data_IF_875248955339
#
_entry.id   IF_875248955339
#
_cell.length_a   1.000
_cell.length_b   1.000
_cell.length_c   1.000
_cell.angle_alpha   90.00
_cell.angle_beta   90.00
_cell.angle_gamma   90.00
#
_symmetry.space_group_name_H-M   'P 1'
#
loop_
_entity.id
_entity.type
_entity.pdbx_description
1 polymer ?
#
# COMPACT_ATOMS: atom_id res chain seq x y z
N UNK A 1 -13.81 58.71 46.72
CA UNK A 1 -13.53 56.76 46.90
C UNK A 1 -13.45 56.36 45.38
N UNK A 2 -12.50 56.81 44.55
CA UNK A 2 -12.65 56.18 43.00
C UNK A 2 -12.51 54.42 43.27
N UNK A 3 -13.66 53.55 43.10
CA UNK A 3 -13.69 52.21 43.05
C UNK A 3 -13.15 52.11 41.45
N UNK A 4 -12.11 51.08 41.74
CA UNK A 4 -11.24 50.86 40.29
C UNK A 4 -11.75 49.72 40.10
N UNK A 5 -13.52 49.56 39.41
CA UNK A 5 -14.13 48.58 38.88
C UNK A 5 -13.45 48.31 37.60
N UNK A 6 -12.54 46.65 37.97
CA UNK A 6 -11.93 46.21 37.20
C UNK A 6 -13.51 45.32 36.32
N UNK A 7 -13.53 45.87 34.83
CA UNK A 7 -14.48 45.70 34.33
C UNK A 7 -14.03 43.86 33.97
N UNK A 8 -14.78 42.77 33.83
CA UNK A 8 -13.83 41.49 33.49
C UNK A 8 -14.55 41.80 32.16
N UNK A 9 -14.02 41.90 31.27
CA UNK A 9 -13.96 42.19 29.69
C UNK A 9 -13.49 41.03 29.19
N UNK A 10 -13.24 39.98 29.32
CA UNK A 10 -13.22 38.74 29.03
C UNK A 10 -14.83 37.82 29.11
N UNK A 11 -15.08 38.45 29.96
CA UNK A 11 -16.40 37.89 30.72
C UNK A 11 -17.33 38.33 29.74
N UNK A 12 -17.61 39.48 29.51
CA UNK A 12 -18.49 40.32 28.68
C UNK A 12 -17.56 40.04 27.36
N UNK A 13 -17.15 39.32 26.68
CA UNK A 13 -16.50 39.37 25.44
C UNK A 13 -16.80 37.83 25.15
N UNK A 14 -16.68 37.08 26.33
CA UNK A 14 -17.30 35.52 26.25
C UNK A 14 -18.77 35.76 26.27
N UNK A 15 -19.59 36.83 27.04
CA UNK A 15 -20.95 36.36 27.23
C UNK A 15 -21.56 37.29 25.97
N UNK A 16 -20.89 37.90 25.48
CA UNK A 16 -21.39 38.72 23.86
C UNK A 16 -21.50 37.53 22.68
N UNK A 17 -20.37 36.64 22.60
CA UNK A 17 -19.64 35.91 21.76
C UNK A 17 -21.20 34.70 21.56
N UNK A 18 -21.14 34.29 22.83
CA UNK A 18 -22.04 32.94 23.16
C UNK A 18 -23.89 33.46 22.97
N UNK A 19 -24.12 34.96 23.18
CA UNK A 19 -25.64 35.25 23.80
C UNK A 19 -25.65 36.03 22.01
N UNK A 20 -24.65 36.77 21.38
CA UNK A 20 -25.33 37.23 20.23
C UNK A 20 -24.90 36.75 19.12
N UNK A 21 -23.76 35.81 19.31
CA UNK A 21 -23.39 34.94 17.79
C UNK A 21 -23.12 33.61 17.71
N UNK A 22 -24.50 32.91 18.34
CA UNK A 22 -24.82 31.61 18.25
C UNK A 22 -24.69 31.30 16.44
N UNK A 23 -24.72 31.67 15.66
CA UNK A 23 -24.17 31.28 14.29
C UNK A 23 -22.66 30.94 14.00
N UNK A 24 -22.19 32.29 15.13
CA UNK A 24 -20.11 31.80 14.66
C UNK A 24 -20.36 30.79 15.56
N UNK A 25 -20.77 30.59 16.33
CA UNK A 25 -20.39 29.40 17.65
C UNK A 25 -20.01 28.24 16.82
N UNK A 26 -21.42 27.87 16.44
CA UNK A 26 -21.84 26.66 15.43
C UNK A 26 -20.85 26.62 14.25
N UNK A 27 -20.55 27.85 13.53
CA UNK A 27 -19.09 27.55 12.20
C UNK A 27 -18.26 26.61 13.34
N UNK A 28 -17.30 27.57 14.31
CA UNK A 28 -16.60 26.84 15.02
C UNK A 28 -16.27 25.76 15.49
N UNK A 29 -17.50 25.38 16.05
CA UNK A 29 -17.48 23.71 16.39
C UNK A 29 -17.83 22.77 14.94
N UNK A 30 -18.26 23.49 13.82
CA UNK A 30 -18.40 22.57 12.99
C UNK A 30 -17.09 22.59 11.77
N UNK A 31 -15.61 23.63 11.99
CA UNK A 31 -14.91 23.63 11.50
C UNK A 31 -13.96 23.02 12.26
N UNK A 32 -14.02 22.77 13.60
CA UNK A 32 -13.17 21.53 14.43
C UNK A 32 -13.68 20.49 14.56
N UNK A 33 -15.22 19.94 14.43
CA UNK A 33 -15.49 18.78 14.15
C UNK A 33 -14.68 18.34 12.72
N UNK A 34 -14.84 19.01 11.43
CA UNK A 34 -14.61 18.70 10.28
C UNK A 34 -12.82 18.51 10.48
N UNK A 35 -12.17 19.46 10.85
CA UNK A 35 -10.65 19.30 11.20
C UNK A 35 -10.06 17.97 12.03
N UNK A 36 -11.14 17.26 12.93
CA UNK A 36 -10.72 16.59 13.47
C UNK A 36 -11.20 15.14 12.38
N UNK A 37 -12.39 14.88 11.70
CA UNK A 37 -12.91 14.46 11.06
C UNK A 37 -12.15 14.11 9.72
N UNK A 38 -11.44 14.87 9.22
CA UNK A 38 -10.72 15.04 7.81
C UNK A 38 -9.24 14.13 8.38
N UNK A 39 -8.60 14.36 9.60
CA UNK A 39 -7.40 13.65 10.20
C UNK A 39 -7.99 12.15 10.65
N UNK A 40 -9.37 11.81 11.03
CA UNK A 40 -9.44 10.84 11.27
C UNK A 40 -9.53 9.84 10.04
N UNK A 41 -10.26 10.60 8.96
CA UNK A 41 -10.85 9.60 7.82
C UNK A 41 -9.56 9.00 7.01
N UNK A 42 -8.32 10.31 7.51
CA UNK A 42 -7.15 9.98 6.43
C UNK A 42 -6.52 8.90 7.42
N UNK A 43 -6.73 8.60 8.63
CA UNK A 43 -5.52 7.65 9.34
C UNK A 43 -6.46 6.24 9.31
N UNK A 44 -7.72 6.24 9.26
CA UNK A 44 -8.43 4.85 8.84
C UNK A 44 -7.94 4.59 7.19
N UNK A 45 -8.25 5.46 6.49
CA UNK A 45 -7.81 5.73 5.05
C UNK A 45 -6.41 4.59 4.59
N UNK A 46 -5.24 5.13 5.56
CA UNK A 46 -4.22 4.61 5.73
C UNK A 46 -3.75 3.30 5.85
N UNK A 47 -5.08 2.64 7.10
CA UNK A 47 -4.66 1.61 7.82
C UNK A 47 -5.20 0.57 6.71
N UNK A 48 -6.81 0.90 6.27
CA UNK A 48 -7.43 -0.11 5.21
C UNK A 48 -6.60 -0.07 3.90
N UNK A 49 -5.81 0.74 3.45
CA UNK A 49 -4.84 0.99 2.20
C UNK A 49 -3.98 -0.15 2.69
N UNK A 50 -3.24 -0.08 3.54
CA UNK A 50 -2.39 -0.53 4.02
C UNK A 50 -2.25 -2.28 4.21
N UNK A 51 -3.98 -2.59 4.86
CA UNK A 51 -4.09 -4.24 4.66
C UNK A 51 -4.58 -4.27 3.58
N UNK A 52 -5.06 -3.75 2.57
CA UNK A 52 -5.48 -4.10 1.48
C UNK A 52 -4.18 -4.63 0.51
N UNK A 53 -3.14 -3.34 0.29
CA UNK A 53 -1.60 -3.32 -0.06
C UNK A 53 -1.24 -4.68 0.30
N UNK A 54 -1.36 -4.54 1.44
CA UNK A 54 -0.71 -6.49 1.90
C UNK A 54 -1.32 -7.71 1.24
N UNK A 55 -2.82 -7.50 1.02
CA UNK A 55 -3.65 -8.88 0.54
C UNK A 55 -3.27 -8.98 -1.19
N UNK A 56 -2.66 -7.07 -1.65
CA UNK A 56 -2.82 -7.57 -3.21
C UNK A 56 -1.36 -8.00 -3.15
N UNK A 57 0.14 -7.29 -2.31
CA UNK A 57 1.25 -8.32 -2.15
C UNK A 57 1.09 -9.44 -2.29
N UNK A 58 0.59 -10.34 -1.55
CA UNK A 58 0.40 -11.52 -1.46
C UNK A 58 -0.24 -12.30 -2.76
N UNK A 59 -1.20 -11.75 -2.84
CA UNK A 59 -1.63 -12.10 -4.75
C UNK A 59 -0.73 -12.21 -5.55
N UNK A 60 0.09 -11.30 -5.89
CA UNK A 60 1.26 -10.79 -7.18
C UNK A 60 2.12 -11.68 -6.62
N UNK A 61 2.61 -11.99 -5.40
CA UNK A 61 3.85 -12.66 -5.12
C UNK A 61 3.59 -14.49 -5.46
N UNK A 62 2.03 -14.56 -5.24
CA UNK A 62 1.55 -16.61 -5.82
C UNK A 62 1.62 -16.14 -7.20
N UNK A 63 1.08 -15.28 -7.75
CA UNK A 63 0.73 -15.29 -9.94
C UNK A 63 2.30 -15.17 -10.30
N UNK A 64 3.51 -14.37 -9.87
CA UNK A 64 4.91 -14.59 -10.26
C UNK A 64 5.27 -15.75 -9.95
N UNK A 65 5.13 -16.54 -8.89
CA UNK A 65 5.39 -17.75 -8.83
C UNK A 65 4.73 -19.11 -9.50
N UNK A 66 3.37 -18.61 -9.87
CA UNK A 66 2.70 -19.81 -10.25
C UNK A 66 3.29 -19.84 -12.33
N UNK A 67 3.50 -18.63 -12.62
CA UNK A 67 3.76 -18.03 -13.82
C UNK A 67 5.40 -18.39 -14.13
N UNK A 68 6.35 -18.53 -13.28
CA UNK A 68 7.58 -19.03 -13.03
C UNK A 68 7.60 -20.73 -13.08
N UNK A 69 6.96 -21.38 -12.26
CA UNK A 69 6.51 -22.53 -12.52
C UNK A 69 6.24 -23.43 -13.70
N UNK A 70 4.74 -22.72 -14.31
CA UNK A 70 4.77 -22.66 -15.56
C UNK A 70 5.83 -22.75 -16.62
N UNK A 71 6.31 -21.36 -16.79
CA UNK A 71 7.24 -21.46 -17.67
C UNK A 71 8.74 -22.92 -17.51
N UNK A 72 9.14 -23.52 -16.14
CA UNK A 72 9.83 -23.99 -15.56
C UNK A 72 9.41 -25.24 -16.34
N UNK A 73 8.07 -25.90 -16.61
CA UNK A 73 7.19 -26.96 -16.49
C UNK A 73 7.25 -27.34 -18.24
N UNK A 74 7.33 -25.98 -18.55
CA UNK A 74 7.12 -25.53 -20.09
C UNK A 74 8.35 -26.29 -20.57
N UNK A 75 9.50 -25.35 -19.98
CA UNK A 75 10.88 -25.61 -20.72
C UNK A 75 11.00 -27.64 -20.28
N UNK A 76 11.08 -28.10 -19.32
CA UNK A 76 11.44 -29.32 -18.65
C UNK A 76 10.23 -30.41 -20.15
N UNK A 77 9.48 -29.83 -20.25
CA UNK A 77 8.43 -30.89 -20.99
C UNK A 77 9.12 -30.37 -22.41
N UNK A 78 9.24 -29.35 -23.07
CA UNK A 78 10.16 -29.68 -24.24
C UNK A 78 11.41 -29.95 -23.92
N UNK A 79 12.19 -29.60 -23.58
CA UNK A 79 13.45 -30.70 -23.22
C UNK A 79 13.18 -31.92 -23.57
N UNK A 80 12.26 -32.81 -22.46
CA UNK A 80 12.07 -34.21 -22.56
C UNK A 80 11.77 -34.40 -23.52
N UNK A 81 10.91 -33.65 -24.53
CA UNK A 81 10.51 -33.89 -25.97
C UNK A 81 11.56 -34.30 -27.13
N UNK A 82 12.49 -33.54 -26.90
CA UNK A 82 13.48 -32.96 -27.62
C UNK A 82 14.18 -33.87 -27.71
N UNK A 83 14.92 -34.33 -25.98
CA UNK A 83 15.54 -36.00 -26.06
C UNK A 83 14.62 -37.27 -26.29
N UNK A 84 13.80 -37.28 -26.02
CA UNK A 84 12.79 -38.49 -26.75
C UNK A 84 12.57 -38.50 -28.11
N UNK A 85 12.94 -37.49 -28.96
CA UNK A 85 13.14 -37.55 -30.39
C UNK A 85 14.33 -37.78 -30.71
N UNK A 86 15.44 -37.53 -29.99
CA UNK A 86 16.94 -37.49 -30.37
C UNK A 86 17.44 -38.87 -29.75
N UNK A 87 16.94 -39.94 -28.76
CA UNK A 87 16.85 -40.42 -28.38
C UNK A 87 16.81 -42.09 -29.07
N UNK A 88 15.42 -41.21 -30.06
CA UNK A 88 14.46 -41.93 -31.57
C UNK A 88 15.78 -42.42 -32.50
N UNK A 89 16.70 -41.45 -32.75
CA UNK A 89 17.59 -40.67 -34.04
C UNK A 89 18.62 -41.31 -33.23
N UNK A 90 19.33 -42.32 -32.32
CA UNK A 90 20.57 -42.73 -31.74
C UNK A 90 20.86 -41.87 -31.67
N UNK A 91 20.23 -40.36 -31.54
CA UNK A 91 21.73 -39.42 -30.51
C UNK A 91 21.48 -39.21 -28.87
N UNK A 92 23.15 -39.76 -28.54
CA UNK A 92 23.00 -39.06 -26.97
C UNK A 92 23.44 -37.57 -26.43
N UNK A 93 23.35 -37.18 -25.32
CA UNK A 93 23.54 -35.68 -24.83
C UNK A 93 25.15 -35.44 -24.79
N UNK A 94 25.61 -34.66 -25.21
CA UNK A 94 27.14 -34.50 -25.43
C UNK A 94 27.65 -35.07 -23.46
N UNK A 95 28.66 -35.79 -23.60
CA UNK A 95 29.45 -35.98 -22.41
C UNK A 95 30.50 -34.87 -22.01
N UNK A 96 30.91 -33.98 -20.82
CA UNK A 96 31.88 -33.51 -20.67
C UNK A 96 33.03 -34.02 -20.58
N UNK A 97 33.25 -35.26 -20.97
CA UNK A 97 34.92 -35.56 -21.61
C UNK A 97 35.00 -35.40 -23.11
N UNK A 98 33.57 -35.00 -23.79
CA UNK A 98 33.81 -34.77 -24.81
C UNK A 98 33.89 -33.28 -25.49
N UNK A 99 33.90 -32.50 -24.37
CA UNK A 99 33.43 -30.75 -24.68
C UNK A 99 34.89 -30.46 -24.63
N UNK A 100 35.30 -29.25 -26.32
CA UNK A 100 36.36 -29.06 -25.96
C UNK A 100 36.09 -27.45 -26.13
N UNK A 101 36.66 -27.01 -24.62
CA UNK A 101 36.64 -25.22 -24.66
C UNK A 101 37.65 -24.61 -25.70
N UNK A 102 37.62 -23.82 -26.63
CA UNK A 102 38.58 -23.27 -27.10
C UNK A 102 37.95 -22.00 -26.21
N UNK A 103 39.68 -21.94 -25.82
CA UNK A 103 39.87 -20.24 -24.89
C UNK A 103 40.66 -19.09 -26.18
N UNK A 104 40.19 -18.27 -26.55
CA UNK A 104 41.26 -17.29 -27.12
C UNK A 104 41.85 -16.61 -26.23
#
# INVERSE_FOLDING_TARGET
>A
MASNERYPLHQIILDDLTAHNKVALILIIAVVATAIGTIWITHQTRLLTAEQGKLVQAQRKLENQYIHLQLEENAKSQKSRVEAAAASFGLQSIKKEQEVILVE
#
